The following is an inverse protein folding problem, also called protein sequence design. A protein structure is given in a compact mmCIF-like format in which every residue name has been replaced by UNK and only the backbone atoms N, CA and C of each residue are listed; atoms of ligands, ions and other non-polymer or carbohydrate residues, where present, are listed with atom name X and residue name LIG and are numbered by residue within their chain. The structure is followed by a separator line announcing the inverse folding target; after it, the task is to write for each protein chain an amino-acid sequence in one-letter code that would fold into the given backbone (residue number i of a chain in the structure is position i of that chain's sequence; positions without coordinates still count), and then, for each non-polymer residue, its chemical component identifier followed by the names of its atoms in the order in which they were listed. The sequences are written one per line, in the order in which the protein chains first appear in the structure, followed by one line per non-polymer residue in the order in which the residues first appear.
data_IF_135257250291
#
_entry.id   IF_135257250291
#
_cell.length_a   1.000
_cell.length_b   1.000
_cell.length_c   1.000
_cell.angle_alpha   90.00
_cell.angle_beta   90.00
_cell.angle_gamma   90.00
#
_symmetry.space_group_name_H-M   'P 1'
#
loop_
_entity.id
_entity.type
_entity.pdbx_description
1 polymer ?
#
# COMPACT_ATOMS: atom_id res chain seq x y z
N UNK A 1 -3.59 -3.91 -5.78
CA UNK A 1 -2.85 -4.20 -6.38
C UNK A 1 -3.23 -5.41 -7.49
N UNK A 2 -2.08 -5.45 -8.17
CA UNK A 2 -1.98 -6.98 -9.43
C UNK A 2 -0.95 -8.04 -8.48
N UNK A 3 -0.76 -9.42 -9.09
CA UNK A 3 -0.34 -10.89 -8.65
C UNK A 3 1.14 -10.07 -8.07
N UNK A 4 1.51 -9.62 -8.64
CA UNK A 4 3.51 -9.22 -8.33
C UNK A 4 3.27 -8.41 -7.13
N UNK A 5 2.12 -7.09 -7.23
CA UNK A 5 2.52 -6.70 -6.04
C UNK A 5 2.03 -6.96 -4.69
N UNK A 6 0.63 -7.84 -4.96
CA UNK A 6 0.32 -8.69 -3.87
C UNK A 6 1.74 -9.89 -3.44
N UNK A 7 2.18 -10.63 -3.78
CA UNK A 7 3.40 -11.23 -3.88
C UNK A 7 4.25 -10.84 -2.70
N UNK A 8 4.53 -9.61 -3.77
CA UNK A 8 5.82 -8.97 -2.80
C UNK A 8 5.15 -7.84 -1.58
N UNK A 9 4.00 -7.37 -1.56
CA UNK A 9 3.61 -6.87 -0.40
C UNK A 9 3.42 -7.99 1.10
N UNK A 10 3.07 -9.45 0.37
CA UNK A 10 3.11 -10.65 1.23
C UNK A 10 4.43 -10.77 1.64
N UNK A 11 5.57 -11.01 1.47
CA UNK A 11 7.09 -10.66 1.55
C UNK A 11 7.28 -9.98 2.25
N UNK A 12 7.01 -8.66 2.17
CA UNK A 12 8.36 -7.26 2.65
C UNK A 12 7.18 -7.02 3.80
N UNK A 13 5.80 -7.02 4.03
CA UNK A 13 5.05 -6.72 5.61
C UNK A 13 3.96 -7.69 5.55
N UNK A 14 3.85 -9.08 5.42
CA UNK A 14 2.81 -9.85 6.02
C UNK A 14 1.34 -9.23 6.24
N UNK A 15 0.80 -9.50 7.33
CA UNK A 15 0.01 -9.01 7.74
C UNK A 15 -0.10 -7.62 8.46
N UNK A 16 1.02 -7.03 8.45
CA UNK A 16 1.01 -5.60 8.71
C UNK A 16 1.00 -4.54 7.22
N UNK A 17 0.50 -5.30 5.87
CA UNK A 17 0.08 -4.39 5.09
C UNK A 17 -0.85 -3.64 4.86
N UNK A 18 -2.17 -4.45 5.46
CA UNK A 18 -3.77 -3.82 5.88
C UNK A 18 -3.95 -3.02 5.00
N UNK A 19 -4.97 -2.53 5.27
CA UNK A 19 -5.87 -1.43 3.94
C UNK A 19 -6.09 -0.25 3.02
N UNK A 20 -5.28 1.17 4.20
CA UNK A 20 -4.79 2.01 3.40
C UNK A 20 -3.84 2.52 4.37
N UNK A 21 -3.32 3.84 3.54
CA UNK A 21 -1.86 3.94 3.84
C UNK A 21 -1.11 2.71 4.24
N UNK A 22 -0.93 1.67 3.38
CA UNK A 22 -0.49 1.07 3.42
C UNK A 22 1.29 0.83 3.40
N UNK A 23 2.20 -0.13 3.96
CA UNK A 23 3.69 0.36 3.76
C UNK A 23 4.06 0.12 2.24
N UNK A 24 3.41 -0.79 1.48
CA UNK A 24 3.41 -0.79 -0.26
C UNK A 24 2.90 0.44 -0.72
N UNK A 25 1.96 1.40 -0.31
CA UNK A 25 1.32 2.67 -0.96
C UNK A 25 2.36 3.57 -1.06
N UNK A 26 2.86 4.11 0.28
CA UNK A 26 3.96 4.79 1.21
C UNK A 26 4.85 4.51 0.55
N UNK A 27 5.93 3.48 0.74
CA UNK A 27 6.76 3.00 -0.49
C UNK A 27 6.40 3.77 -1.94
N UNK A 28 5.95 3.03 -2.61
CA UNK A 28 5.46 3.70 -4.21
C UNK A 28 5.39 5.12 -4.27
N UNK A 29 4.92 6.25 -3.49
CA UNK A 29 4.26 7.41 -3.07
C UNK A 29 5.74 8.15 -2.78
N UNK A 30 6.60 7.43 -2.16
CA UNK A 30 7.95 8.00 -1.51
C UNK A 30 9.30 8.15 -3.20
N UNK A 31 9.08 6.72 -3.65
CA UNK A 31 9.70 6.68 -4.32
C UNK A 31 9.64 7.70 -5.63
N UNK A 32 8.31 7.63 -5.96
CA UNK A 32 8.07 8.65 -7.16
C UNK A 32 7.97 9.94 -6.78
N UNK A 33 8.24 10.26 -5.69
CA UNK A 33 8.21 11.39 -5.06
C UNK A 33 9.49 11.81 -4.66
N UNK A 34 10.72 11.08 -4.76
CA UNK A 34 12.36 11.02 -4.80
C UNK A 34 12.23 11.47 -3.30
N UNK A 35 11.62 11.29 -2.04
CA UNK A 35 11.70 11.77 -0.62
C UNK A 35 11.43 10.14 0.20
N UNK A 36 11.72 10.10 1.51
CA UNK A 36 11.44 9.51 2.46
C UNK A 36 11.07 10.21 3.45
N UNK A 37 10.29 10.04 4.48
CA UNK A 37 9.83 10.85 5.91
C UNK A 37 10.17 9.78 6.47
N UNK A 38 10.83 10.05 7.97
CA UNK A 38 10.31 9.91 9.42
C UNK A 38 9.30 10.52 10.07
N UNK A 39 8.14 9.84 10.24
CA UNK A 39 7.14 9.88 10.97
C UNK A 39 6.93 9.56 11.90
N UNK A 40 6.61 9.75 12.84
CA UNK A 40 5.98 9.00 13.91
C UNK A 40 4.90 8.44 14.17
N UNK A 41 4.51 6.97 14.16
CA UNK A 41 3.22 6.37 14.38
C UNK A 41 3.14 5.88 15.49
N UNK A 42 1.58 6.62 16.30
CA UNK A 42 1.09 6.03 17.45
C UNK A 42 1.25 4.34 17.44
N UNK A 43 1.41 3.10 18.09
CA UNK A 43 1.75 1.94 17.58
C UNK A 43 1.88 1.50 16.19
N UNK A 44 2.35 0.25 16.04
CA UNK A 44 2.59 -0.47 14.90
C UNK A 44 1.38 -0.56 14.09
N UNK A 45 0.92 -1.84 13.67
CA UNK A 45 -0.40 -2.42 12.85
C UNK A 45 -1.62 -1.60 13.43
N UNK A 46 -2.24 -0.39 13.07
CA UNK A 46 -3.40 0.12 13.02
C UNK A 46 -4.62 -0.62 13.58
N UNK A 47 -5.78 -0.25 13.50
CA UNK A 47 -6.69 -1.38 13.84
C UNK A 47 -7.55 -1.21 12.72
N UNK A 48 -8.00 -2.86 12.75
CA UNK A 48 -8.67 -3.19 10.85
C UNK A 48 -10.33 -2.57 11.58
N UNK A 49 -11.19 -2.44 10.26
CA UNK A 49 -12.68 -1.75 10.23
C UNK A 49 -12.59 -1.78 9.11
N UNK A 50 -14.10 -1.93 8.93
CA UNK A 50 -14.80 -1.54 7.21
C UNK A 50 -14.53 0.24 7.24
N UNK A 51 -14.42 0.78 5.85
CA UNK A 51 -14.79 1.58 5.77
C UNK A 51 -16.01 2.39 4.98
N UNK A 52 -16.97 1.15 4.75
CA UNK A 52 -18.71 1.58 4.86
C UNK A 52 -19.15 2.24 5.79
N UNK A 53 -18.98 3.61 5.70
CA UNK A 53 -19.60 4.46 6.82
C UNK A 53 -19.71 5.49 6.36
N UNK A 54 -20.26 7.04 7.05
CA UNK A 54 -19.87 8.06 6.78
C UNK A 54 -18.57 8.47 7.23
N UNK A 55 -17.59 10.23 6.21
CA UNK A 55 -16.96 10.23 6.81
C UNK A 55 -16.64 11.04 8.44
N UNK A 56 -17.35 11.39 8.93
CA UNK A 56 -16.99 11.30 10.55
C UNK A 56 -17.14 10.31 11.13
N UNK A 57 -17.52 8.93 10.92
CA UNK A 57 -17.77 7.64 11.26
C UNK A 57 -16.23 7.48 11.21
N UNK A 58 -15.85 7.30 9.95
CA UNK A 58 -14.57 7.01 9.42
C UNK A 58 -13.32 7.80 10.24
N UNK A 59 -13.77 8.97 10.31
CA UNK A 59 -11.84 9.75 11.46
C UNK A 59 -12.55 9.37 12.50
N UNK A 60 -13.77 8.89 13.48
CA UNK A 60 -13.63 8.33 14.74
C UNK A 60 -13.13 6.85 14.85
N UNK A 61 -13.13 5.95 13.78
CA UNK A 61 -12.62 4.71 13.57
C UNK A 61 -11.26 4.59 13.28
N UNK A 62 -10.81 5.60 12.75
CA UNK A 62 -9.24 5.53 12.26
C UNK A 62 -8.97 6.55 12.59
N UNK A 63 -8.39 7.36 13.74
CA UNK A 63 -8.45 8.88 13.97
C UNK A 63 -7.15 9.27 13.04
N UNK A 64 -5.78 8.52 12.74
CA UNK A 64 -4.74 8.87 11.63
C UNK A 64 -4.91 8.30 10.80
N UNK A 65 -6.24 7.74 10.04
CA UNK A 65 -6.79 7.47 8.94
C UNK A 65 -5.94 5.91 8.62
N UNK A 66 -4.93 5.63 9.14
CA UNK A 66 -4.45 4.02 9.02
C UNK A 66 -5.56 2.45 9.10
N UNK A 67 -5.42 2.20 8.34
CA UNK A 67 -6.29 0.87 8.41
C UNK A 67 -5.98 -0.54 8.56
N UNK A 68 -5.72 -1.10 9.33
CA UNK A 68 -4.60 -2.47 9.11
C UNK A 68 -3.08 -2.65 8.85
N UNK A 69 -3.14 -1.29 8.77
CA UNK A 69 -1.67 -0.92 8.16
C UNK A 69 -0.28 -0.60 9.35
N UNK A 70 0.64 -1.15 9.15
CA UNK A 70 2.07 -0.77 9.37
C UNK A 70 3.01 0.17 8.68
N UNK A 71 2.80 1.67 8.13
CA UNK A 71 3.88 2.23 7.21
C UNK A 71 4.79 2.76 7.93
N UNK A 72 4.98 2.22 9.09
CA UNK A 72 6.67 2.69 9.52
C UNK A 72 7.52 1.34 8.75
N UNK A 73 7.25 0.60 8.16
CA UNK A 73 7.88 -0.45 7.56
C UNK A 73 7.98 0.30 5.69
N UNK A 74 7.65 1.73 5.95
CA UNK A 74 8.18 1.61 4.29
C UNK A 74 9.08 1.96 3.95
N UNK A 75 9.76 2.01 2.69
CA UNK A 75 11.12 2.26 1.98
C UNK A 75 10.95 2.94 1.07
N UNK A 76 11.77 3.79 0.62
CA UNK A 76 11.98 4.43 -0.57
C UNK A 76 12.27 3.29 -1.61
N UNK A 77 13.34 2.41 -1.49
CA UNK A 77 14.01 1.29 -2.15
C UNK A 77 12.42 0.29 -2.40
N UNK A 78 11.48 0.02 -1.32
CA UNK A 78 10.58 -1.23 -1.78
C UNK A 78 9.44 -0.73 -3.08
N UNK A 79 9.44 0.77 -2.74
CA UNK A 79 8.95 1.41 -3.77
C UNK A 79 9.57 1.66 -5.24
N UNK A 80 10.80 1.33 -5.16
CA UNK A 80 11.40 1.04 -6.61
C UNK A 80 10.37 -0.38 -7.48
N UNK A 81 10.91 -1.28 -6.05
CA UNK A 81 10.38 -3.13 -6.57
C UNK A 81 8.90 -2.71 -6.99
N UNK A 82 8.10 -2.01 -6.20
CA UNK A 82 6.03 -1.86 -6.68
C UNK A 82 6.05 -0.97 -7.81
N UNK A 83 6.75 -0.14 -8.11
CA UNK A 83 6.91 0.61 -9.50
C UNK A 83 7.05 -0.56 -10.54
N UNK A 84 7.87 -1.36 -10.41
CA UNK A 84 8.18 -2.35 -11.75
C UNK A 84 6.98 -3.38 -11.57
N UNK A 85 6.52 -3.92 -10.74
CA UNK A 85 5.59 -5.18 -10.26
C UNK A 85 4.42 -4.26 -10.73
N UNK A 86 3.72 -3.19 -10.23
CA UNK A 86 3.09 -2.76 -10.93
C UNK A 86 2.69 -2.58 -12.53
N UNK A 87 3.87 -2.02 -13.12
CA UNK A 87 3.69 -1.62 -14.58
C UNK A 87 3.97 -3.17 -14.96
N UNK A 88 4.33 -4.30 -14.64
CA UNK A 88 4.45 -5.47 -15.43
C UNK A 88 3.14 -5.85 -15.42
N UNK A 89 2.52 -5.82 -13.66
CA UNK A 89 1.33 -6.77 -14.04
C UNK A 89 0.01 -5.97 -14.80
N UNK A 90 0.48 -4.54 -14.79
CA UNK A 90 -0.77 -3.87 -16.15
C UNK A 90 -0.12 -3.88 -17.11
N UNK A 91 0.74 -4.06 -17.79
CA UNK A 91 1.06 -4.12 -19.20
C UNK A 91 0.27 -5.66 -19.52
N UNK A 92 0.49 -6.85 -18.51
CA UNK A 92 0.74 -7.83 -19.08
C UNK A 92 -1.35 -7.71 -18.86
N UNK A 93 -2.17 -7.51 -17.86
CA UNK A 93 -3.60 -7.38 -18.03
C UNK A 93 -4.29 -6.22 -19.20
N UNK A 94 -3.47 -5.32 -19.89
CA UNK A 94 -3.32 -4.90 -20.84
C UNK A 94 -3.45 -5.42 -22.06
N UNK A 95 -2.19 -6.28 -22.44
CA UNK A 95 -2.32 -7.04 -23.61
C UNK A 95 -3.47 -8.19 -23.62
N UNK A 96 -3.72 -8.67 -22.44
CA UNK A 96 -4.99 -9.43 -22.31
C UNK A 96 -6.11 -8.87 -22.74
N UNK A 97 -6.30 -7.84 -22.25
CA UNK A 97 -7.78 -6.80 -22.58
C UNK A 97 -7.93 -6.67 -24.08
N UNK A 98 -6.65 -6.40 -24.52
CA UNK A 98 -6.37 -5.88 -26.16
C UNK A 98 -6.32 -6.95 -26.97
N UNK A 99 -6.83 -8.29 -26.53
CA UNK A 99 -6.33 -9.58 -27.42
C UNK A 99 -4.82 -9.82 -28.33
N UNK A 100 -3.67 -9.22 -27.34
CA UNK A 100 -2.85 -9.66 -27.74
C UNK A 100 -1.53 -10.76 -26.96
N UNK A 101 -1.99 -10.99 -26.15
CA UNK A 101 -1.64 -12.27 -25.20
C UNK A 101 -0.53 -13.11 -26.00
#
# INVERSE_FOLDING_TARGET
MGRRGRELASELYGDAEGYHATASEVSLAWHAAGLEKQVTMTRGVAPHGSADCTADVFRHRFPDGRMGSDPSLSRREHGAHFLEAGVEDAWEAYRAFVGQA
#
